data_IF_732666218579
#
_entry.id   IF_732666218579
#
_cell.length_a   1.000
_cell.length_b   1.000
_cell.length_c   1.000
_cell.angle_alpha   90.00
_cell.angle_beta   90.00
_cell.angle_gamma   90.00
#
_symmetry.space_group_name_H-M   'P 1'
#
loop_
_entity.id
_entity.type
_entity.pdbx_description
1 polymer ?
#
# COMPACT_ATOMS: atom_id res chain seq x y z
N UNK A 1 -14.74 -24.16 2.84
CA UNK A 1 -14.55 -23.85 1.24
C UNK A 1 -15.72 -23.05 0.56
N UNK A 2 -16.87 -23.81 0.83
CA UNK A 2 -18.49 -23.62 0.26
C UNK A 2 -18.64 -21.87 0.21
N UNK A 3 -18.17 -21.66 1.15
CA UNK A 3 -18.31 -20.14 0.76
C UNK A 3 -17.70 -18.86 0.03
N UNK A 4 -17.38 -19.05 -0.31
CA UNK A 4 -15.88 -18.23 -1.68
C UNK A 4 -16.26 -18.24 -2.82
N UNK A 5 -16.20 -16.91 -3.48
CA UNK A 5 -16.08 -17.02 -4.98
C UNK A 5 -14.53 -16.73 -5.72
N UNK A 6 -14.32 -16.65 -6.78
CA UNK A 6 -13.01 -16.55 -7.28
C UNK A 6 -13.46 -14.96 -7.65
N UNK A 7 -12.43 -14.41 -7.25
CA UNK A 7 -12.54 -12.56 -7.38
C UNK A 7 -12.51 -12.69 -9.23
N UNK A 8 -13.38 -11.47 -9.56
CA UNK A 8 -13.48 -11.64 -11.24
C UNK A 8 -12.56 -10.01 -11.14
N UNK A 9 -11.72 -9.78 -11.78
CA UNK A 9 -11.12 -8.30 -11.61
C UNK A 9 -11.84 -8.29 -13.13
N UNK A 10 -11.45 -6.39 -13.38
CA UNK A 10 -11.99 -5.54 -14.66
C UNK A 10 -10.90 -5.06 -15.15
N UNK A 11 -10.07 -4.95 -14.13
CA UNK A 11 -8.37 -4.42 -14.76
C UNK A 11 -7.88 -5.28 -15.97
N UNK A 12 -7.53 -4.57 -17.01
CA UNK A 12 -7.28 -5.27 -18.29
C UNK A 12 -5.90 -5.01 -18.34
N UNK A 13 -4.34 -6.36 -19.43
CA UNK A 13 -3.28 -6.30 -19.31
C UNK A 13 -2.63 -6.00 -18.18
N UNK A 14 -3.05 -6.64 -16.95
CA UNK A 14 -2.13 -6.74 -15.76
C UNK A 14 -2.39 -8.18 -14.82
N UNK A 15 -1.71 -8.53 -14.05
CA UNK A 15 -1.87 -9.72 -13.82
C UNK A 15 -2.76 -9.87 -12.38
N UNK A 16 -3.40 -10.89 -12.35
CA UNK A 16 -4.38 -11.16 -10.77
C UNK A 16 -3.36 -12.33 -10.30
N UNK A 17 -4.06 -11.68 -9.01
CA UNK A 17 -3.50 -12.55 -7.35
C UNK A 17 -4.00 -14.06 -7.40
N UNK A 18 -5.40 -14.02 -8.18
CA UNK A 18 -6.23 -15.19 -8.16
C UNK A 18 -7.22 -14.95 -6.61
N UNK A 19 -7.40 -14.07 -6.00
CA UNK A 19 -7.86 -14.09 -4.86
C UNK A 19 -9.26 -14.11 -4.37
N UNK A 20 -10.12 -14.30 -3.44
CA UNK A 20 -11.36 -14.76 -3.43
C UNK A 20 -12.12 -14.01 -2.40
N UNK A 21 -13.34 -14.31 -2.92
CA UNK A 21 -14.12 -13.20 -2.24
C UNK A 21 -15.34 -13.52 -1.52
N UNK A 22 -15.75 -13.48 -0.16
CA UNK A 22 -17.14 -14.44 0.29
C UNK A 22 -18.39 -14.03 -0.66
N UNK A 23 -19.05 -15.59 -0.45
CA UNK A 23 -20.07 -15.08 -1.66
C UNK A 23 -21.17 -13.98 -1.05
N UNK A 24 -21.36 -13.96 0.19
CA UNK A 24 -22.30 -12.35 0.11
C UNK A 24 -21.95 -10.83 -0.07
N UNK A 25 -20.31 -11.11 -0.56
CA UNK A 25 -20.20 -9.44 -1.35
C UNK A 25 -19.88 -9.97 -2.64
N UNK A 26 -19.69 -11.09 -3.36
CA UNK A 26 -19.37 -11.63 -4.90
C UNK A 26 -20.16 -10.48 -5.53
N UNK A 27 -21.67 -10.98 -5.58
CA UNK A 27 -22.55 -10.23 -6.48
C UNK A 27 -22.32 -8.65 -6.60
N UNK A 28 -22.52 -7.89 -5.29
CA UNK A 28 -22.53 -6.37 -5.72
C UNK A 28 -20.98 -6.34 -5.86
N UNK A 29 -20.11 -6.54 -5.34
CA UNK A 29 -18.42 -5.93 -5.73
C UNK A 29 -18.49 -6.46 -7.41
N UNK A 30 -18.93 -7.80 -7.91
CA UNK A 30 -19.04 -7.69 -9.40
C UNK A 30 -19.75 -6.48 -9.90
N UNK A 31 -20.92 -6.40 -9.49
CA UNK A 31 -22.08 -5.61 -10.36
C UNK A 31 -21.49 -3.86 -10.09
N UNK A 32 -20.50 -3.65 -8.94
CA UNK A 32 -19.98 -2.20 -8.89
C UNK A 32 -18.24 -2.35 -9.92
N UNK A 33 -17.56 -3.05 -9.98
CA UNK A 33 -16.51 -2.97 -10.94
C UNK A 33 -16.77 -3.19 -12.30
N UNK A 34 -18.36 -3.83 -13.22
CA UNK A 34 -18.94 -3.61 -14.15
C UNK A 34 -19.24 -2.11 -14.55
N UNK A 35 -19.81 -1.73 -13.57
CA UNK A 35 -20.06 -0.21 -13.92
C UNK A 35 -19.12 0.61 -13.57
N UNK A 36 -18.02 0.40 -13.13
CA UNK A 36 -16.84 0.80 -13.08
C UNK A 36 -16.17 0.96 -14.37
N UNK A 37 -16.08 -0.62 -15.57
CA UNK A 37 -15.43 -0.75 -16.21
C UNK A 37 -16.58 -0.17 -17.48
N UNK A 38 -17.71 -0.16 -17.36
CA UNK A 38 -18.32 0.70 -18.40
C UNK A 38 -18.62 2.11 -18.28
N UNK A 39 -18.25 2.90 -17.55
CA UNK A 39 -18.00 3.95 -17.03
C UNK A 39 -16.75 4.68 -17.53
N UNK A 40 -15.79 3.59 -17.76
CA UNK A 40 -14.00 3.86 -18.28
C UNK A 40 -14.39 3.47 -19.50
N UNK A 41 -15.53 3.35 -20.50
CA UNK A 41 -15.06 2.51 -21.88
C UNK A 41 -14.85 1.38 -21.73
N UNK A 42 -13.87 0.87 -20.61
CA UNK A 42 -13.36 -0.86 -21.05
C UNK A 42 -12.15 -0.45 -20.69
N UNK A 43 -11.04 0.65 -20.39
CA UNK A 43 -9.92 0.17 -19.94
C UNK A 43 -9.77 0.91 -18.78
N UNK A 44 -9.89 0.23 -17.73
CA UNK A 44 -9.99 0.60 -16.25
C UNK A 44 -8.24 0.82 -16.15
N UNK A 45 -7.31 -0.47 -16.45
CA UNK A 45 -6.19 -0.25 -16.71
C UNK A 45 -5.13 0.87 -16.96
N UNK A 46 -5.82 1.29 -18.37
CA UNK A 46 -5.33 2.02 -18.44
C UNK A 46 -5.93 3.64 -17.88
N UNK A 47 -6.87 4.02 -17.11
CA UNK A 47 -7.41 5.03 -16.59
C UNK A 47 -6.88 4.94 -15.47
N UNK A 48 -6.43 3.99 -14.40
CA UNK A 48 -5.22 4.38 -13.11
C UNK A 48 -3.87 4.72 -13.72
N UNK A 49 -3.68 4.36 -14.55
CA UNK A 49 -1.81 4.16 -15.16
C UNK A 49 -1.78 6.08 -15.64
N UNK A 50 -2.79 6.49 -16.20
CA UNK A 50 -2.99 7.74 -17.18
C UNK A 50 -3.29 8.90 -15.56
N UNK A 51 -3.99 8.55 -14.50
CA UNK A 51 -3.60 9.38 -13.26
C UNK A 51 -2.54 9.28 -12.13
N UNK A 52 -1.89 7.95 -12.63
CA UNK A 52 -0.43 8.14 -11.50
C UNK A 52 0.77 7.89 -12.77
N UNK A 53 0.05 8.88 -14.21
CA UNK A 53 1.58 9.36 -14.87
C UNK A 53 2.35 8.24 -15.28
N UNK A 54 1.89 6.78 -15.48
CA UNK A 54 2.55 5.24 -15.19
C UNK A 54 2.48 4.82 -16.62
N UNK A 55 3.33 4.54 -17.14
CA UNK A 55 2.77 3.15 -18.39
C UNK A 55 2.66 1.80 -18.22
N UNK A 56 1.86 0.91 -19.09
CA UNK A 56 1.11 -0.65 -18.52
C UNK A 56 2.00 -0.96 -17.80
N UNK A 57 3.54 -0.96 -18.69
CA UNK A 57 4.40 -2.01 -17.72
C UNK A 57 4.71 -2.00 -16.46
N UNK A 58 4.86 -0.60 -16.34
CA UNK A 58 5.13 0.22 -14.66
C UNK A 58 4.09 -0.10 -13.93
N UNK A 59 2.42 -0.19 -14.11
CA UNK A 59 1.19 -0.22 -13.52
C UNK A 59 1.08 -1.89 -13.26
N UNK A 60 1.81 -2.69 -14.07
CA UNK A 60 1.47 -3.62 -14.18
C UNK A 60 2.81 -4.84 -13.49
N UNK A 61 3.86 -3.61 -12.95
CA UNK A 61 5.14 -4.30 -12.04
C UNK A 61 4.58 -3.73 -10.46
N UNK A 62 3.86 -2.63 -10.65
CA UNK A 62 3.81 -2.22 -9.23
C UNK A 62 2.06 -2.96 -8.97
N UNK A 63 1.22 -2.70 -9.75
CA UNK A 63 -0.15 -3.52 -8.68
C UNK A 63 -0.42 -4.47 -10.12
N UNK A 64 -0.93 -5.18 -9.25
CA UNK A 64 -2.23 -6.47 -9.53
C UNK A 64 -3.31 -6.20 -10.03
N UNK A 65 -3.93 -7.05 -10.71
CA UNK A 65 -5.68 -6.69 -11.20
C UNK A 65 -6.41 -6.30 -10.24
N UNK A 66 -6.46 -6.68 -8.93
CA UNK A 66 -7.52 -6.11 -8.00
C UNK A 66 -7.09 -5.61 -7.24
N UNK A 67 -5.68 -4.92 -7.23
CA UNK A 67 -5.14 -3.60 -6.83
C UNK A 67 -5.47 -2.38 -7.72
N UNK A 68 -5.06 -2.72 -8.59
CA UNK A 68 -6.08 -1.55 -9.84
C UNK A 68 -6.83 -1.41 -9.43
N UNK A 69 -7.98 -2.34 -9.48
CA UNK A 69 -9.91 -2.60 -9.36
C UNK A 69 -9.94 -1.48 -8.24
N UNK A 70 -9.15 -1.72 -7.56
CA UNK A 70 -9.70 -0.90 -5.91
C UNK A 70 -9.42 0.52 -6.13
N UNK A 71 -8.36 0.77 -7.18
CA UNK A 71 -7.66 2.38 -7.03
C UNK A 71 -8.27 2.50 -7.81
N UNK A 72 -8.78 2.29 -8.61
CA UNK A 72 -10.13 2.54 -10.00
C UNK A 72 -10.98 3.14 -8.92
N UNK A 73 -11.73 2.54 -8.03
CA UNK A 73 -13.05 2.70 -7.69
C UNK A 73 -13.06 3.85 -6.53
N UNK A 74 -11.20 3.80 -6.07
CA UNK A 74 -11.15 4.71 -5.37
C UNK A 74 -11.15 5.96 -6.04
N UNK A 75 -10.47 6.41 -7.46
CA UNK A 75 -10.07 7.42 -7.75
C UNK A 75 -11.26 7.91 -8.79
N UNK A 76 -12.49 6.92 -8.94
CA UNK A 76 -13.59 7.25 -9.90
C UNK A 76 -14.35 7.47 -8.65
N UNK A 77 -14.62 7.29 -7.33
CA UNK A 77 -15.63 7.68 -6.67
C UNK A 77 -15.32 9.02 -5.62
N UNK A 78 -13.70 9.69 -5.96
CA UNK A 78 -13.10 11.03 -5.66
C UNK A 78 -13.75 12.09 -6.77
N UNK A 79 -13.09 11.56 -7.80
CA UNK A 79 -13.41 12.47 -9.52
C UNK A 79 -14.90 12.83 -9.45
N UNK A 80 -15.78 11.80 -8.94
CA UNK A 80 -17.00 12.16 -9.88
C UNK A 80 -18.27 12.30 -8.50
N UNK A 81 -17.37 11.99 -7.58
CA UNK A 81 -18.73 11.82 -6.56
C UNK A 81 -18.17 12.84 -5.35
N UNK A 82 -17.03 12.96 -5.28
CA UNK A 82 -16.44 13.54 -4.00
C UNK A 82 -16.50 12.49 -2.60
N UNK A 83 -16.50 11.22 -2.58
CA UNK A 83 -16.66 10.26 -1.65
C UNK A 83 -15.52 9.52 -1.39
N UNK A 84 -15.46 8.95 -0.16
CA UNK A 84 -14.29 8.40 0.33
C UNK A 84 -14.69 6.78 0.11
N UNK A 85 -13.37 5.97 0.27
CA UNK A 85 -13.73 4.44 -0.47
C UNK A 85 -12.89 3.86 1.13
N UNK A 86 -13.73 2.77 1.33
CA UNK A 86 -13.22 2.11 2.34
C UNK A 86 -12.42 0.71 1.15
N UNK A 87 -11.33 0.70 1.48
CA UNK A 87 -10.73 -1.30 1.07
C UNK A 87 -10.84 -1.94 2.16
N UNK A 88 -11.56 -3.25 2.01
CA UNK A 88 -11.85 -3.90 3.05
C UNK A 88 -11.28 -5.30 2.73
N UNK A 89 -9.97 -5.22 1.42
CA UNK A 89 -9.15 -6.65 1.64
C UNK A 89 -8.59 -7.56 2.46
N UNK A 90 -8.44 -8.72 2.35
CA UNK A 90 -7.74 -9.43 3.46
C UNK A 90 -6.25 -9.02 3.26
N UNK A 91 -5.99 -9.45 4.77
CA UNK A 91 -4.46 -8.94 4.80
C UNK A 91 -3.74 -9.97 4.15
N UNK A 92 -2.64 -9.51 3.45
CA UNK A 92 -1.98 -10.35 2.39
C UNK A 92 -1.98 -9.57 0.97
N UNK A 93 -3.58 -8.83 0.39
CA UNK A 93 -3.46 -8.51 -0.62
C UNK A 93 -2.84 -7.43 -0.87
N UNK A 94 -2.09 -6.81 -0.83
CA UNK A 94 -1.13 -5.56 -0.82
C UNK A 94 -2.14 -4.45 -0.63
N UNK A 95 -2.73 -3.64 0.54
CA UNK A 95 -3.62 -2.57 1.06
C UNK A 95 -2.63 -1.38 0.97
N UNK A 96 -1.38 -1.83 1.63
CA UNK A 96 -0.54 -0.38 1.70
C UNK A 96 -0.05 -0.27 0.06
N UNK A 97 0.08 -1.30 -0.73
CA UNK A 97 0.37 -0.78 -2.42
C UNK A 97 -0.90 0.13 -2.94
N UNK A 98 -2.14 -0.24 -2.68
CA UNK A 98 -3.45 0.55 -3.24
C UNK A 98 -3.12 1.76 -1.91
N UNK A 99 -2.81 2.50 -0.94
CA UNK A 99 -2.60 3.30 -0.21
C UNK A 99 -1.81 3.93 -0.54
N UNK A 100 -0.67 3.68 -1.19
CA UNK A 100 0.84 4.04 -1.99
C UNK A 100 0.25 4.71 -2.95
N UNK A 101 -0.27 3.85 -4.14
CA UNK A 101 -0.54 4.78 -5.55
C UNK A 101 -1.88 5.89 -5.14
N UNK A 102 -2.99 5.84 -3.37
CA UNK A 102 -3.68 7.06 -3.79
C UNK A 102 -2.48 8.03 -3.51
N UNK A 103 -1.55 7.81 -2.89
CA UNK A 103 -0.91 9.31 -2.04
C UNK A 103 -0.20 9.70 -3.37
N UNK A 104 0.31 8.88 -4.26
CA UNK A 104 1.06 9.02 -5.66
C UNK A 104 -0.32 9.94 -6.57
N UNK A 105 -1.39 9.65 -6.53
CA UNK A 105 -2.16 10.06 -7.71
C UNK A 105 -2.90 12.04 -6.45
N UNK A 106 -2.57 11.60 -5.39
CA UNK A 106 -2.74 12.93 -4.52
C UNK A 106 -1.55 14.02 -4.67
N UNK A 107 -0.69 13.62 -4.78
CA UNK A 107 0.66 14.44 -4.80
C UNK A 107 0.47 14.81 -6.40
N UNK A 108 -0.19 14.09 -7.38
CA UNK A 108 0.26 14.61 -9.14
C UNK A 108 -1.51 15.49 -9.36
N UNK A 109 -2.10 15.27 -8.36
CA UNK A 109 -3.62 16.00 -8.39
C UNK A 109 -3.02 17.23 -7.67
N UNK A 110 -2.19 17.64 -7.00
CA UNK A 110 -1.75 18.72 -5.99
C UNK A 110 -2.32 18.81 -4.74
N UNK A 111 -2.72 17.60 -4.39
CA UNK A 111 -3.30 17.68 -3.21
C UNK A 111 -1.67 17.15 -1.79
N UNK A 112 -2.32 17.24 -0.50
CA UNK A 112 -1.08 17.04 0.38
C UNK A 112 -1.63 16.10 0.98
N UNK A 113 -1.36 14.45 0.80
CA UNK A 113 -1.40 13.13 1.15
C UNK A 113 -1.10 13.11 2.71
N UNK A 114 -2.09 12.62 3.46
CA UNK A 114 -1.98 12.55 4.91
C UNK A 114 -1.87 11.09 5.30
N UNK A 115 -1.13 10.04 5.63
CA UNK A 115 -1.06 9.02 6.22
C UNK A 115 -0.87 8.37 7.17
N UNK A 116 -2.42 7.97 7.93
CA UNK A 116 -2.71 7.66 9.66
C UNK A 116 -2.56 6.08 9.92
N UNK A 117 -1.64 6.23 10.77
CA UNK A 117 -1.66 4.76 11.29
C UNK A 117 -1.51 4.59 13.00
N UNK A 118 -2.23 3.66 13.44
CA UNK A 118 -2.30 2.84 14.66
C UNK A 118 -0.80 2.74 14.73
N UNK A 119 -0.08 2.33 13.96
CA UNK A 119 1.49 1.24 14.25
C UNK A 119 2.47 2.25 13.28
N UNK A 120 3.32 3.04 14.27
CA UNK A 120 4.25 3.97 13.87
C UNK A 120 5.43 2.97 12.86
N UNK A 121 6.00 1.86 12.71
CA UNK A 121 6.28 1.10 12.06
C UNK A 121 6.03 1.10 10.65
N UNK A 122 4.26 0.73 10.56
CA UNK A 122 3.74 1.18 9.16
C UNK A 122 4.14 2.45 8.42
N UNK A 123 4.82 3.21 8.94
CA UNK A 123 5.53 4.59 8.05
C UNK A 123 6.82 4.15 6.78
N UNK A 124 7.23 2.28 7.71
CA UNK A 124 8.93 1.84 6.68
C UNK A 124 8.17 1.34 5.83
N UNK A 125 6.70 0.55 5.74
CA UNK A 125 6.34 -0.21 5.11
C UNK A 125 5.86 0.69 3.97
N UNK A 126 4.95 1.76 4.39
CA UNK A 126 4.45 3.05 3.35
C UNK A 126 5.26 3.72 2.36
N UNK A 127 6.72 3.79 2.81
CA UNK A 127 7.49 4.68 2.34
C UNK A 127 8.36 3.39 1.34
N UNK A 128 8.14 2.18 1.62
CA UNK A 128 8.68 1.20 0.95
C UNK A 128 7.77 1.32 -0.50
N UNK A 129 6.42 1.24 0.30
CA UNK A 129 4.94 0.79 -1.19
C UNK A 129 4.99 2.42 -1.95
N UNK A 130 5.57 3.49 -1.19
CA UNK A 130 5.80 4.85 -2.15
C UNK A 130 6.70 4.59 -3.08
N UNK A 131 8.12 4.18 -2.91
CA UNK A 131 9.08 3.86 -3.91
C UNK A 131 8.59 3.12 -4.82
N UNK A 132 7.94 1.99 -4.73
CA UNK A 132 7.34 1.01 -5.67
C UNK A 132 6.18 1.79 -6.25
N UNK A 133 5.94 2.71 -6.03
CA UNK A 133 4.88 3.29 -6.71
C UNK A 133 5.63 4.79 -7.42
N UNK A 134 6.84 4.62 -7.41
CA UNK A 134 7.66 5.64 -8.60
C UNK A 134 7.83 7.12 -7.66
N UNK A 135 7.37 6.91 -6.37
CA UNK A 135 7.25 8.26 -5.63
C UNK A 135 8.98 7.84 -4.46
N UNK A 136 9.90 8.35 -5.62
CA UNK A 136 11.64 8.17 -4.81
C UNK A 136 11.93 8.99 -4.27
N UNK A 137 11.71 10.03 -4.01
CA UNK A 137 12.35 11.36 -3.54
C UNK A 137 11.04 12.02 -2.17
N UNK A 138 10.22 10.89 -1.68
CA UNK A 138 9.22 11.28 -0.88
C UNK A 138 10.29 11.86 0.21
N UNK A 139 9.79 13.20 1.29
CA UNK A 139 9.72 13.39 2.33
C UNK A 139 9.25 13.35 3.15
N UNK A 140 8.75 12.01 4.01
CA UNK A 140 7.51 12.38 4.84
C UNK A 140 8.02 12.92 5.81
N UNK A 141 7.11 14.09 6.42
CA UNK A 141 6.80 14.75 7.38
C UNK A 141 6.38 13.41 8.13
N UNK A 142 7.07 13.31 9.59
CA UNK A 142 6.40 11.85 10.59
C UNK A 142 6.02 12.98 11.98
N UNK A 143 5.22 12.94 12.25
CA UNK A 143 4.01 13.58 13.55
C UNK A 143 4.59 12.96 15.03
N UNK A 144 4.86 11.63 14.45
CA UNK A 144 4.83 10.99 16.29
C UNK A 144 6.36 11.22 16.74
N UNK A 145 6.18 11.90 17.48
CA UNK A 145 7.66 11.55 18.49
C UNK A 145 8.47 10.36 18.59
N UNK A 146 9.69 10.62 18.19
CA UNK A 146 10.86 9.12 17.71
C UNK A 146 10.36 8.56 16.74
N UNK A 147 9.47 8.58 16.75
CA UNK A 147 9.14 7.89 15.37
C UNK A 147 10.69 7.68 14.14
N UNK A 148 10.85 6.57 13.45
CA UNK A 148 11.88 7.02 12.59
C UNK A 148 11.24 6.54 11.28
N UNK A 149 11.47 6.51 9.81
CA UNK A 149 11.58 6.10 8.44
C UNK A 149 12.45 5.23 8.15
N UNK A 150 12.39 3.97 8.04
CA UNK A 150 13.33 3.32 7.19
C UNK A 150 13.16 3.02 5.67
N UNK A 151 14.53 2.71 5.19
CA UNK A 151 14.32 2.23 4.08
C UNK A 151 15.04 0.97 3.94
N UNK A 152 14.25 0.14 3.32
CA UNK A 152 14.02 -1.53 3.74
C UNK A 152 15.35 -2.12 2.63
N UNK A 153 15.44 -0.74 1.24
CA UNK A 153 16.19 -1.77 -0.08
C UNK A 153 17.52 -1.23 0.39
N UNK A 154 17.72 -0.39 1.26
CA UNK A 154 19.34 -0.02 1.75
C UNK A 154 19.61 -0.80 2.81
N UNK A 155 20.56 -2.01 2.28
CA UNK A 155 20.83 -2.56 3.34
C UNK A 155 22.33 -2.31 4.09
N UNK A 156 22.66 -1.78 4.83
CA UNK A 156 24.15 -1.50 4.98
C UNK A 156 25.05 -2.26 5.39
N UNK A 157 26.14 -2.43 4.83
CA UNK A 157 26.93 -3.90 4.57
C UNK A 157 27.53 -4.06 5.33
N UNK A 158 26.90 -3.82 6.75
CA UNK A 158 28.35 -4.54 8.37
C UNK A 158 27.15 -5.51 9.05
N UNK A 159 26.83 -6.58 7.97
CA UNK A 159 26.48 -7.76 8.84
C UNK A 159 26.99 -8.96 7.96
N UNK A 160 28.13 -9.11 8.96
CA UNK A 160 28.77 -10.66 8.72
C UNK A 160 28.04 -10.89 10.03
N UNK A 161 27.33 -12.62 9.83
CA UNK A 161 27.27 -13.46 11.09
C UNK A 161 26.03 -12.57 12.05
N UNK A 162 24.69 -12.52 11.29
CA UNK A 162 23.98 -13.11 12.82
C UNK A 162 22.32 -14.04 12.22
N UNK A 163 22.26 -15.02 12.90
CA UNK A 163 21.34 -16.39 12.31
C UNK A 163 19.91 -15.34 12.93
N UNK A 164 20.03 -14.28 13.45
CA UNK A 164 18.23 -13.61 13.54
C UNK A 164 17.29 -13.33 12.36
N UNK A 165 17.72 -13.71 11.33
CA UNK A 165 17.00 -13.88 10.00
C UNK A 165 15.78 -14.76 10.59
N UNK A 166 15.64 -15.58 11.09
CA UNK A 166 14.28 -16.66 11.64
C UNK A 166 13.85 -16.06 12.26
N UNK A 167 13.98 -14.94 12.95
CA UNK A 167 13.17 -14.42 14.21
C UNK A 167 12.22 -12.99 13.93
N UNK A 168 12.85 -12.22 12.69
CA UNK A 168 11.46 -11.11 12.62
C UNK A 168 10.54 -11.33 12.20
N UNK A 169 9.96 -12.82 11.29
CA UNK A 169 8.84 -13.48 11.01
C UNK A 169 8.03 -14.47 11.95
N UNK A 170 8.01 -13.95 13.75
CA UNK A 170 6.83 -14.44 14.31
C UNK A 170 6.20 -13.52 14.01
N UNK A 171 4.52 -13.97 13.84
CA UNK A 171 3.51 -13.12 14.03
C UNK A 171 3.10 -12.55 15.51
N UNK A 172 3.08 -11.74 15.07
CA UNK A 172 3.27 -11.00 16.50
C UNK A 172 1.84 -10.98 17.00
N UNK A 173 1.58 -11.18 18.01
CA UNK A 173 0.68 -11.02 19.01
C UNK A 173 0.31 -9.53 19.60
N UNK A 174 -0.92 -9.25 19.85
CA UNK A 174 -1.66 -7.92 19.26
C UNK A 174 -0.53 -7.10 20.56
N UNK A 175 -0.46 -7.43 21.40
CA UNK A 175 0.48 -7.03 22.89
C UNK A 175 1.38 -6.15 23.02
N UNK A 176 2.36 -5.64 21.75
CA UNK A 176 3.23 -5.63 22.21
C UNK A 176 3.88 -4.32 21.60
N UNK A 177 3.02 -3.21 22.28
CA UNK A 177 4.32 -1.99 22.35
C UNK A 177 5.98 -2.02 22.40
N UNK A 178 6.44 -2.89 22.95
CA UNK A 178 7.52 -3.28 23.31
C UNK A 178 8.60 -3.96 22.59
N UNK A 179 7.96 -4.61 21.88
CA UNK A 179 8.09 -5.36 20.61
C UNK A 179 8.57 -4.65 19.59
N UNK A 180 7.52 -3.89 19.31
CA UNK A 180 7.75 -2.49 17.93
C UNK A 180 8.92 -1.99 18.57
N UNK A 181 9.11 -1.37 19.58
CA UNK A 181 10.06 -0.83 19.62
C UNK A 181 11.45 -1.35 19.70
N UNK A 182 11.43 -2.88 19.61
CA UNK A 182 12.40 -3.62 19.48
C UNK A 182 12.84 -3.60 18.11
N UNK A 183 11.83 -4.25 17.07
CA UNK A 183 11.75 -4.46 15.99
C UNK A 183 12.40 -2.74 15.33
N UNK A 184 12.01 -1.92 15.94
CA UNK A 184 12.24 -0.80 15.00
C UNK A 184 13.97 -0.33 15.42
N UNK A 185 14.48 -0.78 16.22
CA UNK A 185 16.05 -0.81 17.16
C UNK A 185 17.08 -1.94 15.95
N UNK A 186 16.14 -2.74 15.76
CA UNK A 186 16.73 -3.45 14.87
C UNK A 186 17.20 -3.12 13.38
N UNK A 187 15.61 -2.49 12.73
CA UNK A 187 15.92 -2.19 11.59
C UNK A 187 16.35 -0.79 11.56
N UNK A 188 16.90 0.32 12.22
CA UNK A 188 17.50 1.17 12.57
C UNK A 188 19.04 1.26 12.45
N UNK A 189 19.43 -0.41 12.99
CA UNK A 189 20.80 -0.95 12.39
C UNK A 189 21.09 -1.36 11.30
N UNK A 190 20.18 -2.21 10.63
CA UNK A 190 19.83 -2.70 9.44
C UNK A 190 20.03 -1.88 8.57
N UNK A 191 19.16 -0.76 8.73
CA UNK A 191 18.36 0.09 7.39
C UNK A 191 18.67 1.56 7.27
N UNK A 192 19.00 2.29 6.59
CA UNK A 192 19.31 3.91 6.13
C UNK A 192 17.94 4.51 7.20
N UNK A 193 18.22 4.93 7.51
CA UNK A 193 16.95 6.10 8.44
C UNK A 193 17.26 7.37 7.23
N UNK A 194 16.05 6.94 6.72
CA UNK A 194 15.67 8.32 5.69
C UNK A 194 14.83 9.73 6.41
N UNK A 195 14.18 9.18 7.21
CA UNK A 195 13.55 10.35 8.11
C UNK A 195 13.45 9.74 9.84
N UNK A 196 13.76 10.91 10.78
CA UNK A 196 13.39 10.79 12.35
C UNK A 196 12.82 11.97 12.67
N UNK A 197 11.45 11.42 13.13
CA UNK A 197 11.08 12.61 14.35
C UNK A 197 11.40 13.14 14.96
N UNK A 198 11.61 14.57 15.01
CA UNK A 198 12.25 15.34 16.55
C UNK A 198 11.50 14.85 17.54
N UNK A 199 12.40 14.77 18.42
CA UNK A 199 12.14 14.39 20.15
C UNK A 199 11.43 15.56 20.93
N UNK A 200 10.34 15.37 21.42
CA UNK A 200 9.68 16.47 22.15
C UNK A 200 10.91 16.90 23.34
N UNK A 201 11.01 17.98 23.45
CA UNK A 201 11.80 18.74 24.06
C UNK A 201 10.38 18.79 25.23
N UNK A 202 11.09 18.28 26.75
CA UNK A 202 9.77 18.29 27.59
C UNK A 202 10.11 19.38 28.64
#
# INVERSE_FOLDING_TARGET
MENLNKYQSVANNVEALGTVIPKYLWQDTNKALLKLKEALGGDVSGYVANRLHMNMSELSDALSAEQVDGVALAMYNIETRAQAVIIGDQTGVGKGRQAAAMIRYGLLSGYLPIFFTERYTLFSDMYRDCKVLGIKDARPFVVNAGASVVDFDSIVEEIEDDDTQDEIWSPIDDDDSKHEAELMKLYQKQYEIVYKAPKKEV
#
